data_IF_723195603817
#
_entry.id   IF_723195603817
#
_cell.length_a   1.000
_cell.length_b   1.000
_cell.length_c   1.000
_cell.angle_alpha   90.00
_cell.angle_beta   90.00
_cell.angle_gamma   90.00
#
_symmetry.space_group_name_H-M   'P 1'
#
loop_
_entity.id
_entity.type
_entity.pdbx_description
1 polymer ?
#
# COMPACT_ATOMS: atom_id res chain seq x y z
N UNK A 1 15.96 15.65 22.47
CA UNK A 1 15.78 15.81 21.35
C UNK A 1 15.70 14.40 20.64
N UNK A 2 14.88 14.11 19.87
CA UNK A 2 14.47 12.30 19.25
C UNK A 2 15.01 12.27 18.22
N UNK A 3 16.31 11.03 18.64
CA UNK A 3 16.96 11.04 17.05
C UNK A 3 16.63 9.64 16.60
N UNK A 4 16.58 9.23 15.30
CA UNK A 4 16.42 7.97 14.98
C UNK A 4 17.49 7.81 13.69
N UNK A 5 17.69 5.90 13.91
CA UNK A 5 18.71 5.80 12.51
C UNK A 5 17.72 5.25 11.56
N UNK A 6 17.61 5.89 10.18
CA UNK A 6 16.78 5.33 9.17
C UNK A 6 17.03 3.37 8.81
N UNK A 7 16.25 2.99 9.11
CA UNK A 7 15.93 1.35 8.21
C UNK A 7 16.38 1.30 7.37
N UNK A 8 16.45 2.12 6.53
CA UNK A 8 16.68 1.61 5.04
C UNK A 8 18.09 2.06 4.85
N UNK A 9 18.53 3.11 5.23
CA UNK A 9 20.19 3.32 4.81
C UNK A 9 21.19 3.25 6.21
N UNK A 10 20.43 3.56 7.07
CA UNK A 10 21.46 3.23 8.58
C UNK A 10 21.91 4.66 9.36
N UNK A 11 21.56 5.60 8.40
CA UNK A 11 22.12 7.15 8.50
C UNK A 11 21.30 7.64 10.27
N UNK A 12 22.07 7.87 10.85
CA UNK A 12 21.63 8.49 12.49
C UNK A 12 21.36 10.12 11.80
N UNK A 13 19.96 10.16 12.09
CA UNK A 13 19.18 11.10 11.71
C UNK A 13 18.78 12.29 13.39
N UNK A 14 19.32 13.49 13.11
CA UNK A 14 18.73 14.51 14.29
C UNK A 14 17.29 15.13 14.12
N UNK A 15 16.72 15.23 14.66
CA UNK A 15 15.30 15.54 15.56
C UNK A 15 14.21 15.46 13.90
N UNK A 16 13.28 15.46 14.60
CA UNK A 16 11.65 14.84 14.30
C UNK A 16 11.14 16.35 14.41
N UNK A 17 10.74 17.63 13.81
CA UNK A 17 10.13 19.00 14.18
C UNK A 17 8.33 18.29 13.65
N UNK A 18 8.93 17.39 12.64
CA UNK A 18 7.31 17.31 11.88
C UNK A 18 6.61 16.03 11.94
N UNK A 19 6.08 15.88 12.39
CA UNK A 19 5.02 14.31 12.42
C UNK A 19 4.30 14.42 11.05
N UNK A 20 4.48 14.03 10.20
CA UNK A 20 3.74 13.40 8.59
C UNK A 20 4.49 12.13 8.07
N UNK A 21 3.48 11.36 7.51
CA UNK A 21 4.18 10.04 6.95
C UNK A 21 4.73 10.52 6.26
N UNK A 22 4.79 11.59 5.21
CA UNK A 22 5.33 11.65 3.70
C UNK A 22 6.23 12.85 4.50
N UNK A 23 7.22 13.32 5.84
CA UNK A 23 7.94 14.11 6.42
C UNK A 23 8.90 13.23 7.40
N UNK A 24 10.00 13.74 7.63
CA UNK A 24 11.13 13.30 8.41
C UNK A 24 12.05 12.90 7.28
N UNK A 25 12.13 13.08 6.76
CA UNK A 25 12.92 12.59 5.40
C UNK A 25 14.65 12.10 6.46
N UNK A 26 15.17 10.89 5.80
CA UNK A 26 16.17 11.09 5.91
C UNK A 26 16.92 11.88 5.52
N UNK A 27 18.57 12.35 5.77
CA UNK A 27 19.29 12.83 5.66
C UNK A 27 19.85 12.91 4.51
N UNK A 28 20.11 11.09 4.09
CA UNK A 28 21.32 10.81 3.44
C UNK A 28 20.21 10.20 1.97
N UNK A 29 19.02 9.19 2.38
CA UNK A 29 18.48 8.71 1.12
C UNK A 29 17.44 8.96 0.74
N UNK A 30 16.73 10.24 1.52
CA UNK A 30 15.75 10.84 0.97
C UNK A 30 14.08 10.32 1.64
N UNK A 31 14.68 9.38 2.52
CA UNK A 31 13.05 8.39 3.02
C UNK A 31 12.72 8.85 4.22
N UNK A 32 10.94 9.35 3.98
CA UNK A 32 9.97 9.52 4.58
C UNK A 32 9.52 8.17 5.79
N UNK A 33 8.96 8.83 6.67
CA UNK A 33 8.59 8.03 7.80
C UNK A 33 7.58 6.74 7.36
N UNK A 34 6.81 6.93 6.17
CA UNK A 34 6.23 5.58 5.54
C UNK A 34 6.80 4.75 5.14
N UNK A 35 7.30 5.18 4.21
CA UNK A 35 9.01 3.96 3.69
C UNK A 35 9.47 3.56 4.41
N UNK A 36 9.89 4.04 5.61
CA UNK A 36 10.85 3.11 6.82
C UNK A 36 9.47 2.20 7.46
N UNK A 37 8.19 2.91 7.50
CA UNK A 37 6.95 1.59 8.04
C UNK A 37 6.72 0.43 7.39
N UNK A 38 6.91 0.71 5.84
CA UNK A 38 6.79 -0.57 4.95
C UNK A 38 8.22 -1.21 5.11
N UNK A 39 9.35 -0.87 4.90
CA UNK A 39 10.81 -1.57 5.33
C UNK A 39 10.80 -2.05 6.67
N UNK A 40 10.02 -1.49 7.45
CA UNK A 40 10.13 -1.98 9.00
C UNK A 40 9.38 -3.49 8.73
N UNK A 41 7.91 -3.72 8.46
CA UNK A 41 7.33 -5.41 7.78
C UNK A 41 8.31 -5.80 6.58
N UNK A 42 9.16 -4.98 6.24
CA UNK A 42 9.61 -6.09 5.27
C UNK A 42 11.08 -6.72 6.11
N UNK A 43 11.51 -5.96 6.85
CA UNK A 43 12.68 -6.56 7.80
C UNK A 43 12.54 -7.75 8.59
N UNK A 44 10.97 -7.15 8.72
CA UNK A 44 10.16 -8.41 10.23
C UNK A 44 9.76 -9.69 9.29
N UNK A 45 9.45 -9.56 8.18
CA UNK A 45 8.62 -10.81 8.17
C UNK A 45 9.77 -11.04 6.55
N UNK A 46 10.15 -10.84 6.10
CA UNK A 46 11.34 -11.43 4.88
C UNK A 46 12.48 -11.26 5.76
N UNK A 47 13.08 -10.83 6.04
CA UNK A 47 14.39 -10.84 6.59
C UNK A 47 14.36 -11.85 8.41
N UNK A 48 13.46 -11.02 8.83
CA UNK A 48 13.51 -11.53 10.62
C UNK A 48 14.71 -11.01 11.20
N UNK A 49 14.95 -9.71 11.22
CA UNK A 49 15.82 -8.65 11.50
C UNK A 49 15.60 -7.40 11.23
N UNK A 50 15.04 -6.86 12.50
CA UNK A 50 14.97 -5.46 12.26
C UNK A 50 16.10 -4.62 12.70
N UNK A 51 17.08 -5.24 13.76
CA UNK A 51 18.02 -4.72 14.24
C UNK A 51 19.33 -3.92 13.02
N UNK A 52 18.97 -4.54 11.90
CA UNK A 52 20.17 -4.04 10.91
C UNK A 52 19.19 -3.16 9.77
N UNK A 53 19.77 -2.03 9.16
CA UNK A 53 19.65 -1.39 8.14
C UNK A 53 19.34 -2.24 6.84
N UNK A 54 18.25 -2.21 5.61
CA UNK A 54 17.82 -2.91 4.54
C UNK A 54 19.43 -3.17 3.95
N UNK A 55 20.02 -1.78 3.58
CA UNK A 55 21.33 -2.09 3.17
C UNK A 55 22.53 -3.05 3.43
N UNK A 56 22.07 -3.50 4.95
CA UNK A 56 23.29 -4.38 5.62
C UNK A 56 22.36 -5.80 5.64
N UNK A 57 21.21 -6.28 5.29
CA UNK A 57 20.64 -7.31 5.03
C UNK A 57 20.99 -7.89 4.69
N UNK A 58 21.31 -9.64 5.04
CA UNK A 58 22.11 -10.93 3.74
C UNK A 58 20.79 -10.83 2.83
N UNK A 59 21.72 -11.47 1.71
CA UNK A 59 21.11 -11.79 0.34
C UNK A 59 20.15 -12.62 0.79
N UNK A 60 18.95 -12.57 0.22
CA UNK A 60 17.90 -13.81 0.73
C UNK A 60 17.00 -13.67 -1.12
N UNK A 61 17.84 -14.26 -2.30
CA UNK A 61 17.44 -14.39 -3.27
C UNK A 61 16.34 -15.08 -3.59
N UNK A 62 15.62 -16.48 -2.61
CA UNK A 62 15.09 -16.93 -2.48
C UNK A 62 13.91 -16.92 -2.16
N UNK A 63 13.92 -15.63 -1.73
CA UNK A 63 11.52 -15.17 -1.54
C UNK A 63 11.63 -14.02 -2.81
N UNK A 64 10.73 -14.63 -3.35
CA UNK A 64 10.22 -13.74 -4.53
C UNK A 64 9.44 -12.62 -4.55
N UNK A 65 9.29 -11.28 -4.63
CA UNK A 65 9.00 -10.37 -4.16
C UNK A 65 8.58 -9.19 -5.24
N UNK A 66 7.32 -8.51 -5.13
CA UNK A 66 6.99 -7.64 -5.82
C UNK A 66 6.80 -6.14 -5.17
N UNK A 67 6.78 -4.98 -5.82
CA UNK A 67 6.28 -4.16 -5.31
C UNK A 67 5.46 -3.15 -6.77
N UNK A 68 4.57 -2.58 -6.18
CA UNK A 68 3.80 -1.91 -7.09
C UNK A 68 3.53 -0.47 -7.36
N UNK A 69 4.37 -0.22 -8.38
CA UNK A 69 4.59 1.26 -8.49
C UNK A 69 5.95 1.82 -6.96
N UNK A 70 6.47 1.28 -6.33
CA UNK A 70 7.47 1.46 -5.32
C UNK A 70 8.43 2.45 -5.51
N UNK A 71 8.69 3.13 -4.97
CA UNK A 71 9.68 4.29 -4.46
C UNK A 71 11.14 3.51 -5.15
N UNK A 72 12.28 4.19 -5.82
CA UNK A 72 13.64 3.66 -5.98
C UNK A 72 14.29 3.86 -4.73
N UNK A 73 14.22 4.63 -3.62
CA UNK A 73 14.69 4.67 -2.14
C UNK A 73 14.73 3.37 -1.55
N UNK A 74 13.76 2.99 -1.91
CA UNK A 74 13.72 1.05 -1.26
C UNK A 74 13.59 0.04 -2.22
N UNK A 75 12.84 0.49 -3.65
CA UNK A 75 13.01 -0.65 -4.47
C UNK A 75 14.42 -1.16 -4.71
N UNK A 76 15.05 -0.66 -5.40
CA UNK A 76 16.69 -0.48 -5.50
C UNK A 76 17.70 -1.66 -4.13
N UNK A 77 17.36 -1.05 -2.82
CA UNK A 77 17.67 -1.73 -1.94
C UNK A 77 17.27 -3.41 -1.73
N UNK A 78 15.86 -3.57 -2.13
CA UNK A 78 15.06 -5.03 -2.30
C UNK A 78 16.00 -5.33 -3.15
N UNK A 79 16.14 -5.02 -4.25
CA UNK A 79 16.36 -6.00 -5.42
C UNK A 79 17.93 -6.25 -5.20
N UNK A 80 18.78 -5.24 -4.84
CA UNK A 80 19.97 -5.76 -4.09
C UNK A 80 20.32 -7.26 -3.65
N UNK A 81 19.04 -7.31 -2.62
CA UNK A 81 18.53 -8.80 -1.53
C UNK A 81 17.78 -9.57 -1.99
N UNK A 82 16.51 -9.41 -2.53
CA UNK A 82 15.90 -10.33 -3.10
C UNK A 82 15.62 -10.80 -4.22
N UNK A 83 14.57 -11.50 -4.56
CA UNK A 83 14.49 -11.91 -5.96
C UNK A 83 13.34 -10.98 -6.37
N UNK A 84 13.49 -9.31 -6.60
CA UNK A 84 12.81 -8.43 -6.34
C UNK A 84 12.69 -7.90 -7.98
N UNK A 85 11.08 -7.65 -8.33
CA UNK A 85 10.82 -6.48 -9.51
C UNK A 85 9.55 -5.47 -9.17
N UNK A 86 9.87 -4.70 -9.42
CA UNK A 86 9.28 -3.43 -9.13
C UNK A 86 8.01 -3.06 -10.33
N UNK A 87 6.61 -3.43 -10.46
CA UNK A 87 6.25 -3.68 -11.65
C UNK A 87 4.85 -1.96 -11.47
N UNK A 88 4.79 -1.88 -12.76
CA UNK A 88 3.77 -0.52 -12.75
C UNK A 88 2.76 -0.60 -13.97
N UNK A 89 1.64 0.09 -13.60
CA UNK A 89 0.50 0.37 -14.36
C UNK A 89 0.73 0.40 -15.87
N UNK A 90 1.40 1.59 -16.03
CA UNK A 90 1.83 1.79 -17.69
C UNK A 90 3.10 1.17 -18.25
N UNK A 91 4.34 1.18 -17.72
CA UNK A 91 5.26 0.51 -18.04
C UNK A 91 5.77 -0.96 -18.03
N UNK A 92 6.76 -1.70 -18.48
CA UNK A 92 7.07 -2.91 -17.77
C UNK A 92 8.05 -3.23 -16.90
N UNK A 93 7.78 -3.56 -15.97
CA UNK A 93 7.18 -5.17 -16.20
C UNK A 93 5.49 -4.43 -15.56
N UNK A 94 4.62 -4.79 -16.52
CA UNK A 94 3.15 -4.01 -16.36
C UNK A 94 2.61 -4.88 -15.09
N UNK A 95 1.65 -4.48 -14.33
CA UNK A 95 0.77 -5.07 -13.81
C UNK A 95 -0.09 -3.97 -13.44
N UNK A 96 -1.49 -4.47 -13.56
CA UNK A 96 -2.87 -4.13 -13.72
C UNK A 96 -3.43 -4.96 -11.80
N UNK A 97 -3.75 -4.17 -10.77
CA UNK A 97 -4.52 -5.46 -9.86
C UNK A 97 -5.42 -5.70 -9.70
N UNK A 98 -6.24 -4.74 -11.05
CA UNK A 98 -7.18 -4.46 -11.37
C UNK A 98 -8.35 -5.68 -12.41
N UNK A 99 -6.90 -5.95 -13.26
CA UNK A 99 -7.19 -6.85 -14.09
C UNK A 99 -6.62 -8.18 -13.63
N UNK A 100 -7.69 -9.67 -13.82
CA UNK A 100 -7.38 -11.03 -13.41
C UNK A 100 -6.58 -11.27 -14.57
N UNK A 101 -6.31 -11.15 -15.33
CA UNK A 101 -5.31 -11.44 -16.82
C UNK A 101 -3.43 -11.00 -16.45
N UNK A 102 -3.72 -9.35 -15.81
CA UNK A 102 -2.25 -9.16 -15.76
C UNK A 102 -1.96 -10.28 -14.23
N UNK A 103 -2.96 -10.14 -13.75
CA UNK A 103 -2.64 -11.00 -11.80
C UNK A 103 -2.13 -12.06 -12.46
N UNK A 104 -2.75 -12.95 -13.16
CA UNK A 104 -2.68 -14.81 -13.81
C UNK A 104 -1.25 -14.88 -13.99
N UNK A 105 -0.66 -13.63 -14.01
CA UNK A 105 0.98 -13.48 -15.03
C UNK A 105 2.00 -13.75 -13.71
N UNK A 106 1.04 -13.50 -12.72
CA UNK A 106 2.19 -13.51 -11.47
C UNK A 106 1.59 -14.62 -10.06
N UNK A 107 2.41 -15.32 -9.72
CA UNK A 107 1.93 -16.21 -8.60
C UNK A 107 3.14 -16.95 -7.90
N UNK A 108 2.74 -17.52 -6.91
CA UNK A 108 3.57 -17.95 -5.57
C UNK A 108 5.08 -16.89 -5.64
N UNK A 109 4.17 -15.91 -5.07
CA UNK A 109 4.52 -14.84 -4.74
C UNK A 109 4.94 -14.48 -3.27
N UNK A 110 6.11 -14.61 -2.93
CA UNK A 110 6.41 -14.54 -0.92
C UNK A 110 6.08 -13.24 -0.74
N UNK A 111 6.33 -11.72 -1.13
CA UNK A 111 5.96 -10.87 -0.71
C UNK A 111 5.49 -9.76 -2.14
N UNK A 112 4.77 -9.27 -1.15
CA UNK A 112 4.18 -8.17 -2.25
C UNK A 112 4.57 -6.49 -1.35
N UNK A 113 4.79 -5.49 -1.57
CA UNK A 113 4.74 -4.40 -1.69
C UNK A 113 4.17 -3.12 -2.25
N UNK A 114 2.62 -2.42 -1.65
CA UNK A 114 1.73 -1.61 -2.43
C UNK A 114 1.90 -0.80 -1.48
N UNK A 115 1.76 0.40 -1.51
CA UNK A 115 2.00 1.99 -1.50
C UNK A 115 1.36 3.03 -1.56
N UNK A 116 0.22 3.25 -1.41
CA UNK A 116 -0.45 3.89 -1.65
C UNK A 116 -1.06 4.03 -3.21
N UNK A 117 -1.92 2.97 -3.54
CA UNK A 117 -2.38 2.91 -4.54
C UNK A 117 -3.87 2.24 -4.38
N UNK A 118 -4.24 1.59 -3.51
CA UNK A 118 -5.61 0.96 -3.26
C UNK A 118 -6.54 2.05 -3.21
N UNK A 119 -6.57 3.58 -3.04
CA UNK A 119 -6.83 4.43 -3.03
C UNK A 119 -7.44 5.02 -4.35
N UNK A 120 -6.75 4.33 -5.22
CA UNK A 120 -6.59 5.23 -6.60
C UNK A 120 -7.78 3.98 -7.60
N UNK A 121 -7.62 2.83 -6.97
CA UNK A 121 -7.87 1.80 -7.87
C UNK A 121 -9.47 1.80 -8.36
N UNK A 122 -10.44 1.72 -9.33
CA UNK A 122 -11.37 1.40 -9.86
C UNK A 122 -12.45 0.56 -8.85
N UNK A 123 -11.78 -0.72 -8.45
CA UNK A 123 -12.44 -1.73 -7.76
C UNK A 123 -12.24 -1.43 -6.29
N UNK A 124 -13.18 -1.72 -5.81
CA UNK A 124 -13.63 -1.08 -4.19
C UNK A 124 -12.27 -2.21 -3.43
N UNK A 125 -11.69 -2.04 -2.27
CA UNK A 125 -10.33 -2.32 -1.93
C UNK A 125 -10.29 -4.04 -1.24
N UNK A 126 -11.59 -4.54 -0.91
CA UNK A 126 -11.98 -5.90 -0.70
C UNK A 126 -11.32 -6.73 -2.25
N UNK A 127 -12.25 -6.31 -3.10
CA UNK A 127 -11.53 -6.88 -4.60
C UNK A 127 -10.17 -6.84 -5.15
N UNK A 128 -9.41 -5.73 -4.73
CA UNK A 128 -8.00 -5.77 -5.10
C UNK A 128 -7.52 -6.66 -4.25
N UNK A 129 -7.56 -6.39 -2.82
CA UNK A 129 -6.71 -7.38 -1.88
C UNK A 129 -7.12 -8.99 -1.89
N UNK A 130 -8.11 -9.44 -2.49
CA UNK A 130 -8.27 -10.60 -3.19
C UNK A 130 -7.60 -10.91 -4.25
N UNK A 131 -7.85 -9.88 -5.02
CA UNK A 131 -6.84 -10.34 -6.32
C UNK A 131 -5.18 -10.39 -5.54
N UNK A 132 -4.88 -9.57 -4.94
CA UNK A 132 -3.30 -9.90 -4.55
C UNK A 132 -3.09 -10.96 -3.76
N UNK A 133 -4.35 -11.12 -2.96
CA UNK A 133 -4.18 -12.69 -2.29
C UNK A 133 -4.01 -13.97 -3.34
N UNK A 134 -4.49 -13.83 -4.60
CA UNK A 134 -4.20 -14.75 -5.58
C UNK A 134 -2.75 -14.95 -6.40
N UNK A 135 -2.17 -13.51 -6.02
CA UNK A 135 -0.82 -13.76 -6.58
C UNK A 135 0.18 -14.09 -5.70
N UNK A 136 0.01 -14.43 -4.00
CA UNK A 136 0.92 -14.90 -2.83
C UNK A 136 0.98 -16.47 -2.89
N UNK A 137 1.60 -16.72 -2.79
CA UNK A 137 1.77 -18.28 -1.78
C UNK A 137 1.19 -18.64 -0.78
N UNK A 138 0.25 -19.83 -0.25
CA UNK A 138 0.08 -19.74 0.76
C UNK A 138 1.31 -19.47 1.98
N UNK A 139 0.75 -18.78 3.22
CA UNK A 139 2.09 -18.09 3.89
C UNK A 139 2.58 -16.74 3.38
N UNK A 140 2.32 -16.47 2.02
CA UNK A 140 2.86 -15.27 1.74
C UNK A 140 2.11 -13.79 2.32
N UNK A 141 3.24 -12.85 2.18
CA UNK A 141 2.67 -11.70 2.80
C UNK A 141 2.64 -10.37 2.30
N UNK A 142 1.47 -9.71 2.09
CA UNK A 142 1.34 -8.18 1.35
C UNK A 142 1.09 -7.11 2.71
N UNK A 143 2.50 -6.16 2.33
CA UNK A 143 3.09 -5.06 3.23
C UNK A 143 1.86 -3.65 2.33
N UNK A 144 1.24 -3.41 2.97
CA UNK A 144 0.18 -2.41 2.62
C UNK A 144 0.54 -0.61 3.51
N UNK A 145 0.44 0.02 2.53
CA UNK A 145 0.04 1.43 3.35
C UNK A 145 -0.75 1.96 2.16
N UNK A 146 -1.75 2.76 2.60
CA UNK A 146 -2.85 4.01 2.01
C UNK A 146 -3.22 4.72 3.16
N UNK A 147 -3.46 6.18 2.48
CA UNK A 147 -3.81 6.77 3.39
C UNK A 147 -4.89 6.61 3.93
N UNK A 148 -5.09 6.09 5.13
CA UNK A 148 -6.65 6.04 5.68
C UNK A 148 -6.33 7.14 6.46
N UNK A 149 -8.17 7.11 7.18
CA UNK A 149 -8.75 8.14 8.21
C UNK A 149 -9.51 7.22 8.87
N UNK A 150 -9.89 7.99 10.03
CA UNK A 150 -10.48 8.05 11.06
C UNK A 150 -12.09 8.31 11.50
N UNK A 151 -12.28 7.70 10.18
CA UNK A 151 -14.42 8.04 9.41
C UNK A 151 -14.86 6.80 9.71
N UNK A 152 -16.25 7.46 10.09
CA UNK A 152 -16.87 5.83 10.70
C UNK A 152 -17.27 4.63 9.25
N UNK A 153 -17.02 5.23 7.91
CA UNK A 153 -17.26 4.65 6.69
C UNK A 153 -15.66 4.88 5.85
N UNK A 154 -16.17 4.13 4.79
CA UNK A 154 -15.30 5.25 3.46
C UNK A 154 -15.78 5.61 2.66
N UNK A 155 -15.48 6.97 2.04
CA UNK A 155 -16.41 7.53 1.19
C UNK A 155 -15.59 7.39 -0.33
N UNK A 156 -16.70 6.67 -0.88
CA UNK A 156 -16.67 6.43 -2.49
C UNK A 156 -16.70 7.75 -3.11
N UNK A 157 -15.89 8.57 -3.76
CA UNK A 157 -16.23 9.76 -4.85
C UNK A 157 -16.91 9.67 -5.59
N UNK A 158 -16.96 8.58 -6.63
CA UNK A 158 -17.41 7.92 -8.09
C UNK A 158 -18.53 6.16 -7.61
N UNK A 159 -19.26 6.03 -6.63
CA UNK A 159 -19.71 4.88 -6.78
C UNK A 159 -20.11 4.21 -7.70
N UNK A 160 -20.31 2.97 -7.94
CA UNK A 160 -20.68 2.10 -9.15
C UNK A 160 -20.34 2.74 -10.53
N UNK A 161 -19.21 3.47 -10.29
CA UNK A 161 -18.64 3.64 -11.90
C UNK A 161 -18.44 2.64 -12.71
N UNK A 162 -19.50 2.81 -13.97
CA UNK A 162 -19.25 1.95 -14.79
C UNK A 162 -17.97 2.82 -16.02
N UNK A 163 -18.17 4.01 -15.99
CA UNK A 163 -16.96 4.96 -17.05
C UNK A 163 -16.72 5.72 -16.33
N UNK A 164 -15.17 6.09 -16.37
CA UNK A 164 -15.08 7.80 -15.72
C UNK A 164 -13.71 8.38 -16.80
N UNK A 165 -13.92 9.49 -17.06
CA UNK A 165 -13.08 10.34 -17.80
C UNK A 165 -12.62 11.50 -16.58
N UNK A 166 -11.29 11.96 -17.11
CA UNK A 166 -10.77 13.22 -16.51
C UNK A 166 -10.91 13.98 -17.38
N UNK A 167 -11.04 15.35 -17.58
CA UNK A 167 -10.85 16.70 -18.42
C UNK A 167 -10.04 17.53 -17.95
N UNK A 168 -9.37 17.73 -18.16
CA UNK A 168 -8.69 19.06 -18.28
C UNK A 168 -9.33 20.09 -19.08
N UNK A 169 -9.77 21.47 -18.34
CA UNK A 169 -10.66 22.47 -18.46
C UNK A 169 -9.68 24.01 -18.98
N UNK A 170 -8.59 24.07 -19.07
CA UNK A 170 -8.45 25.17 -19.09
C UNK A 170 -7.35 25.29 -17.36
N UNK A 171 -7.01 24.12 -16.71
CA UNK A 171 -6.15 24.56 -15.66
C UNK A 171 -7.00 24.15 -14.44
N UNK A 172 -8.19 23.93 -14.44
CA UNK A 172 -8.96 23.10 -14.14
C UNK A 172 -9.52 21.64 -14.40
N UNK A 173 -9.14 20.47 -13.29
CA UNK A 173 -9.89 19.43 -13.97
C UNK A 173 -11.60 19.07 -13.18
N UNK A 174 -12.19 18.51 -14.05
CA UNK A 174 -13.37 17.77 -14.10
C UNK A 174 -13.30 16.16 -14.17
N UNK A 175 -14.32 15.49 -13.45
CA UNK A 175 -14.18 13.93 -14.03
C UNK A 175 -15.52 13.60 -14.38
N UNK A 176 -16.18 13.46 -15.57
CA UNK A 176 -17.13 13.08 -15.80
C UNK A 176 -17.37 11.27 -15.54
N UNK A 177 -18.34 10.83 -15.12
CA UNK A 177 -18.11 9.27 -15.24
C UNK A 177 -20.17 8.91 -15.18
N UNK A 178 -19.98 7.84 -15.46
CA UNK A 178 -21.79 7.34 -15.37
C UNK A 178 -21.49 6.16 -14.58
N UNK A 179 -22.78 6.11 -13.89
CA UNK A 179 -23.01 4.91 -13.24
C UNK A 179 -23.27 3.56 -13.76
N UNK A 180 -23.50 2.08 -13.21
CA UNK A 180 -23.83 1.38 -14.09
C UNK A 180 -25.21 1.27 -14.05
N UNK A 181 -26.34 2.36 -13.58
CA UNK A 181 -27.77 2.68 -14.26
C UNK A 181 -27.94 3.08 -15.05
N UNK A 182 -26.36 3.34 -16.32
CA UNK A 182 -26.51 4.80 -16.96
C UNK A 182 -26.71 6.15 -16.69
N UNK A 183 -26.57 6.40 -15.59
CA UNK A 183 -26.86 7.78 -14.94
C UNK A 183 -25.70 8.63 -15.16
N UNK A 184 -25.25 9.96 -15.58
CA UNK A 184 -24.13 10.79 -15.43
C UNK A 184 -23.82 11.59 -14.78
N UNK A 185 -22.93 11.75 -14.57
CA UNK A 185 -22.21 12.38 -13.02
C UNK A 185 -21.43 13.28 -13.66
N UNK A 186 -20.55 14.54 -12.75
CA UNK A 186 -20.17 15.20 -12.98
C UNK A 186 -19.10 16.06 -11.88
N UNK A 187 -18.16 15.53 -11.66
CA UNK A 187 -17.31 16.38 -10.74
C UNK A 187 -16.31 17.51 -10.74
N UNK A 188 -16.67 18.58 -10.47
CA UNK A 188 -15.83 19.71 -10.71
C UNK A 188 -14.66 19.84 -10.01
N UNK A 189 -14.44 19.14 -8.38
CA UNK A 189 -13.10 19.04 -7.58
C UNK A 189 -12.75 18.18 -7.31
N UNK A 190 -12.29 17.10 -8.25
CA UNK A 190 -11.98 15.83 -7.89
C UNK A 190 -10.25 16.36 -7.05
N UNK A 191 -10.28 14.96 -6.39
CA UNK A 191 -8.99 14.82 -5.73
C UNK A 191 -7.96 14.24 -6.57
N UNK A 192 -6.31 14.91 -6.25
CA UNK A 192 -5.66 13.86 -7.35
C UNK A 192 -4.22 13.95 -6.02
N UNK A 193 -3.71 12.83 -5.59
CA UNK A 193 -2.61 12.57 -5.51
C UNK A 193 -1.56 12.93 -6.31
N UNK A 194 -0.71 13.68 -5.51
CA UNK A 194 0.12 14.78 -6.33
C UNK A 194 0.30 15.51 -7.22
N UNK A 195 -0.96 16.33 -7.48
CA UNK A 195 -1.26 17.20 -8.12
C UNK A 195 -2.51 17.15 -8.87
N UNK A 196 -3.04 18.26 -9.31
CA UNK A 196 -3.99 18.54 -10.24
C UNK A 196 -3.37 17.80 -11.55
N UNK A 197 -4.63 16.83 -11.77
CA UNK A 197 -4.60 16.35 -13.20
C UNK A 197 -3.43 14.60 -13.18
N UNK A 198 -2.92 14.36 -12.01
CA UNK A 198 -2.20 13.54 -11.43
C UNK A 198 -2.68 11.86 -11.74
N UNK A 199 -2.70 11.65 -10.57
CA UNK A 199 -3.57 10.44 -10.09
C UNK A 199 -4.73 10.98 -8.95
N UNK A 200 -6.13 10.15 -9.77
CA UNK A 200 -7.23 10.71 -8.95
C UNK A 200 -7.49 9.95 -8.13
N UNK A 201 -7.74 10.38 -7.00
CA UNK A 201 -8.18 9.56 -5.76
C UNK A 201 -9.56 9.28 -6.15
N UNK A 202 -10.06 7.64 -5.75
CA UNK A 202 -11.47 7.07 -6.02
C UNK A 202 -12.11 7.41 -5.08
N UNK A 203 -11.58 7.33 -3.72
CA UNK A 203 -11.91 7.05 -2.11
C UNK A 203 -11.18 7.91 -1.10
N UNK A 204 -11.74 8.04 -0.10
CA UNK A 204 -11.35 8.44 1.32
C UNK A 204 -11.47 6.88 1.95
N UNK A 205 -10.86 6.13 2.26
CA UNK A 205 -10.62 5.28 2.90
C UNK A 205 -10.57 5.22 4.27
N UNK A 206 -11.89 4.66 4.92
CA UNK A 206 -11.89 4.49 6.03
C UNK A 206 -11.09 3.38 6.98
N UNK A 207 -9.90 3.19 8.03
CA UNK A 207 -9.18 2.67 8.39
C UNK A 207 -9.42 1.32 8.96
N UNK A 208 -11.07 1.37 9.68
CA UNK A 208 -11.35 0.16 9.75
C UNK A 208 -11.91 -0.37 8.94
N UNK A 209 -12.80 0.10 7.80
CA UNK A 209 -12.54 -0.35 6.25
C UNK A 209 -11.90 -0.94 5.68
N UNK A 210 -10.68 -0.75 5.87
CA UNK A 210 -9.63 -1.51 4.75
C UNK A 210 -9.04 -2.56 5.75
N UNK A 211 -9.09 -2.94 7.07
CA UNK A 211 -8.81 -4.06 7.61
C UNK A 211 -9.68 -4.71 7.83
N UNK A 212 -10.92 -4.60 7.70
CA UNK A 212 -11.92 -5.70 7.25
C UNK A 212 -12.09 -5.95 6.29
N UNK A 213 -11.98 -5.40 5.22
CA UNK A 213 -11.68 -5.57 3.87
C UNK A 213 -10.20 -6.71 3.78
N UNK A 214 -9.48 -6.26 4.34
CA UNK A 214 -8.22 -7.61 4.27
C UNK A 214 -8.55 -8.51 4.85
N UNK A 215 -9.48 -8.69 6.02
CA UNK A 215 -9.93 -9.82 6.80
C UNK A 215 -11.52 -10.65 6.09
N UNK A 216 -12.01 -9.94 5.23
CA UNK A 216 -12.96 -10.53 4.30
C UNK A 216 -12.34 -10.93 2.67
N UNK A 217 -10.85 -10.33 2.51
CA UNK A 217 -10.47 -10.78 1.84
C UNK A 217 -9.94 -12.35 1.57
N UNK A 218 -9.70 -12.71 3.10
CA UNK A 218 -9.14 -14.19 3.28
C UNK A 218 -7.47 -13.85 3.82
N UNK A 219 -7.53 -12.43 4.46
CA UNK A 219 -5.94 -12.54 5.39
C UNK A 219 -5.79 -12.64 6.59
N UNK A 220 -5.09 -12.85 7.06
CA UNK A 220 -4.53 -12.34 8.48
C UNK A 220 -4.30 -10.81 8.80
N UNK A 221 -4.72 -9.86 9.06
CA UNK A 221 -4.16 -9.03 9.38
C UNK A 221 -3.89 -7.77 10.48
N UNK A 222 -2.51 -7.59 10.21
CA UNK A 222 -2.16 -7.01 11.39
C UNK A 222 -1.89 -5.48 11.58
N UNK A 223 -1.68 -4.63 12.38
CA UNK A 223 -1.12 -3.31 12.13
C UNK A 223 0.01 -3.23 12.87
N UNK A 224 0.95 -2.12 11.97
CA UNK A 224 2.33 -2.72 12.67
C UNK A 224 1.78 -1.35 13.55
N UNK A 225 2.97 -1.42 14.53
CA UNK A 225 3.52 -0.54 15.80
C UNK A 225 3.97 0.74 15.20
N UNK A 226 4.42 1.73 15.59
CA UNK A 226 5.32 2.70 15.85
C UNK A 226 6.43 2.29 16.07
N UNK A 227 7.45 3.05 15.35
CA UNK A 227 9.05 2.57 15.50
C UNK A 227 9.76 3.92 16.27
N UNK A 228 9.73 4.68 16.88
CA UNK A 228 10.38 6.27 16.84
C UNK A 228 12.27 5.72 16.36
N UNK A 229 12.52 4.76 17.03
CA UNK A 229 13.96 4.70 16.99
C UNK A 229 14.60 4.80 15.45
N UNK A 230 13.27 4.33 14.38
CA UNK A 230 13.78 3.92 12.83
C UNK A 230 13.32 5.53 12.47
N UNK A 231 12.75 6.20 12.81
CA UNK A 231 11.70 7.49 12.21
C UNK A 231 10.41 6.61 11.82
N UNK A 232 9.76 5.69 12.21
CA UNK A 232 8.15 4.99 11.90
C UNK A 232 7.94 5.54 13.31
N UNK A 233 7.12 7.50 12.87
CA UNK A 233 6.23 7.32 14.15
C UNK A 233 4.65 8.26 13.25
N UNK A 234 3.97 8.12 14.12
CA UNK A 234 2.84 8.85 13.65
C UNK A 234 2.49 10.40 14.10
N UNK A 235 2.15 11.00 13.54
CA UNK A 235 1.52 12.12 13.65
C UNK A 235 0.15 12.46 13.09
N UNK A 236 -0.65 12.84 14.37
CA UNK A 236 -1.93 13.21 13.93
C UNK A 236 -2.04 14.13 13.06
N UNK A 237 -2.13 13.91 11.76
CA UNK A 237 -2.28 14.99 10.69
C UNK A 237 -3.41 15.74 11.03
N UNK A 238 -3.48 16.68 11.38
CA UNK A 238 -4.36 18.16 11.16
C UNK A 238 -5.53 17.90 9.67
N UNK A 239 -6.51 17.35 9.50
CA UNK A 239 -7.07 17.65 8.51
C UNK A 239 -6.97 17.28 6.88
N UNK A 240 -7.69 16.81 5.88
CA UNK A 240 -7.27 16.68 4.47
C UNK A 240 -8.47 17.89 4.37
N UNK A 241 -8.15 19.17 3.12
CA UNK A 241 -8.78 19.98 3.04
C UNK A 241 -10.11 19.51 2.55
N UNK A 242 -10.84 19.76 4.03
CA UNK A 242 -12.20 19.64 4.07
C UNK A 242 -12.79 18.16 4.42
N UNK A 243 -12.10 18.30 5.21
CA UNK A 243 -12.42 16.55 5.83
C UNK A 243 -11.97 16.81 7.17
N UNK A 244 -12.99 16.67 8.37
CA UNK A 244 -12.51 17.00 9.81
C UNK A 244 -12.19 15.72 10.19
N UNK A 245 -11.46 14.86 9.67
CA UNK A 245 -11.07 13.70 10.26
C UNK A 245 -9.74 13.00 10.22
N UNK A 246 -8.70 12.35 11.50
CA UNK A 246 -7.44 12.11 11.29
C UNK A 246 -6.76 11.28 10.56
N UNK A 247 -6.27 11.61 9.78
CA UNK A 247 -5.33 10.67 8.78
C UNK A 247 -4.98 9.11 9.70
N UNK A 248 -4.76 8.21 9.89
CA UNK A 248 -4.46 7.31 9.96
C UNK A 248 -3.55 6.13 8.83
N UNK A 249 -1.99 6.60 9.02
CA UNK A 249 -1.52 6.01 7.61
C UNK A 249 -0.41 4.54 8.22
N UNK A 250 -1.03 3.96 9.16
CA UNK A 250 -0.34 3.26 9.79
C UNK A 250 -0.03 1.77 8.54
N UNK A 251 0.73 1.22 8.70
CA UNK A 251 1.54 0.00 7.40
C UNK A 251 0.90 -1.06 8.14
N UNK A 252 -0.32 -1.95 6.99
CA UNK A 252 -0.82 -3.22 7.40
C UNK A 252 -0.06 -4.15 6.81
N UNK A 253 0.18 -5.80 7.70
CA UNK A 253 0.48 -6.74 7.14
C UNK A 253 -0.48 -7.74 7.21
N UNK A 254 -0.57 -7.80 5.87
CA UNK A 254 -1.98 -8.62 5.57
C UNK A 254 -1.13 -10.38 5.34
N UNK A 255 -1.38 -11.10 6.02
CA UNK A 255 -1.02 -12.89 5.51
C UNK A 255 -1.69 -13.41 5.02
N UNK A 256 -1.37 -14.12 3.75
CA UNK A 256 -2.10 -15.12 3.64
C UNK A 256 -2.22 -16.36 4.14
N UNK A 257 -3.15 -17.08 4.94
CA UNK A 257 -3.15 -18.58 5.75
C UNK A 257 -2.26 -19.58 4.80
N UNK A 258 -1.63 -20.24 5.93
CA UNK A 258 -1.84 -21.69 5.36
C UNK A 258 -2.69 -22.42 5.13
N UNK A 259 -2.91 -23.19 4.20
CA UNK A 259 -3.91 -24.08 3.47
C UNK A 259 -3.85 -25.37 4.45
N UNK A 260 -4.62 -25.39 5.53
CA UNK A 260 -5.23 -26.70 6.20
C UNK A 260 -5.22 -27.98 5.30
N UNK A 261 -4.50 -28.75 5.57
CA UNK A 261 -4.55 -30.21 4.65
C UNK A 261 -6.25 -29.97 5.07
N UNK A 262 -6.89 -30.25 3.78
CA UNK A 262 -8.28 -31.16 3.69
C UNK A 262 -8.11 -32.62 4.38
N UNK A 263 -8.55 -32.66 5.51
CA UNK A 263 -8.79 -34.37 6.32
C UNK A 263 -9.80 -35.08 5.54
N UNK A 264 -8.77 -35.49 4.53
CA UNK A 264 -9.68 -36.75 3.60
C UNK A 264 -11.09 -37.38 4.33
N UNK A 265 -12.17 -37.10 3.91
CA UNK A 265 -13.81 -37.73 4.42
C UNK A 265 -13.03 -39.62 4.09
N UNK A 266 -12.25 -40.08 4.86
CA UNK A 266 -12.81 -41.72 4.87
C UNK A 266 -13.33 -41.89 4.50
N UNK A 267 -13.78 -42.26 3.83
CA UNK A 267 -14.99 -43.60 3.04
C UNK A 267 -15.02 -44.92 3.53
N UNK A 268 -15.59 -44.91 4.80
CA UNK A 268 -15.82 -46.67 5.49
C UNK A 268 -16.26 -47.86 4.52
N UNK A 269 -15.19 -47.90 4.43
CA UNK A 269 -15.40 -49.52 3.85
C UNK A 269 -16.24 -50.86 3.70
#
# INVERSE_FOLDING_TARGET
MNQFQCCICGRNNSEINQAHRELMLCAQCGSNARFRGLMLGVMRYAFNEESKPLIKQSDRRSITAIGISDSEIYAWPLAAKLSYANTYYHTEPQLDICDLRSIDQYSNIDLIICSDVIEHTPLAPRKVLENMRRMLRPGGILILSAPTYHLPETIEWYPDAASLEVKDCGGRHEVRWSDTSGAKHVDFRPCFHGGPGSTLEMRLIAHQDLIQAGMDAGFEVETLEFSPEIGYVWPIVPEYPGIAAPMDGRVLVLRRPHETPVKGRGYPR
#
